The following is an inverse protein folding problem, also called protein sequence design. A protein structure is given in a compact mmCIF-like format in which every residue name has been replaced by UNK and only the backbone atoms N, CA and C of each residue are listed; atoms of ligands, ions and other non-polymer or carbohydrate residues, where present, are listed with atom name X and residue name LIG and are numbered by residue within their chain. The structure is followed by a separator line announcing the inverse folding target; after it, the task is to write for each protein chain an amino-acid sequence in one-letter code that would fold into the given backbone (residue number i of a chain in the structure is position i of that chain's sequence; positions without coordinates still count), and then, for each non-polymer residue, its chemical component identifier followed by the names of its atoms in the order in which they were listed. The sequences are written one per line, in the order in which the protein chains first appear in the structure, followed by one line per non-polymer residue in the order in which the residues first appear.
data_IF_571543479645
#
_entry.id   IF_571543479645
#
_cell.length_a   1.000
_cell.length_b   1.000
_cell.length_c   1.000
_cell.angle_alpha   90.00
_cell.angle_beta   90.00
_cell.angle_gamma   90.00
#
_symmetry.space_group_name_H-M   'P 1'
#
loop_
_entity.id
_entity.type
_entity.pdbx_description
1 polymer ?
#
# COMPACT_ATOMS: atom_id res chain seq x y z
N UNK A 1 1.41 17.34 2.16
CA UNK A 1 1.89 16.20 1.50
C UNK A 1 1.18 15.38 1.20
N UNK A 2 1.04 15.48 -0.42
CA UNK A 2 -0.02 14.50 -1.05
C UNK A 2 0.28 13.05 -1.52
N UNK A 3 -0.32 12.49 -1.16
CA UNK A 3 0.00 11.02 -1.24
C UNK A 3 -0.50 9.85 -2.51
N UNK A 4 0.07 9.29 -3.47
CA UNK A 4 -0.15 8.34 -4.30
C UNK A 4 -0.73 7.39 -3.93
N UNK A 5 -1.48 6.63 -4.25
CA UNK A 5 -1.63 5.17 -4.50
C UNK A 5 -0.55 4.34 -5.42
N UNK A 6 0.44 3.66 -5.48
CA UNK A 6 1.22 3.23 -6.63
C UNK A 6 0.20 2.28 -7.71
N UNK A 7 -0.72 1.94 -7.03
CA UNK A 7 -1.61 0.83 -8.49
C UNK A 7 -2.69 1.94 -8.96
N UNK A 8 -3.29 2.79 -8.36
CA UNK A 8 -4.29 3.64 -8.71
C UNK A 8 -3.42 4.52 -9.53
N UNK A 9 -2.57 5.15 -9.28
CA UNK A 9 -1.97 6.45 -9.31
C UNK A 9 -2.98 8.02 -8.80
N UNK A 10 -3.60 7.24 -7.80
CA UNK A 10 -4.82 8.34 -7.36
C UNK A 10 -4.01 8.95 -6.13
N UNK A 11 -4.96 10.07 -5.89
CA UNK A 11 -4.25 11.02 -4.25
C UNK A 11 -5.39 10.79 -3.64
N UNK A 12 -4.49 10.01 -2.33
CA UNK A 12 -5.16 9.59 -1.61
C UNK A 12 -5.78 10.60 -0.49
N UNK A 13 -7.41 10.80 -0.43
CA UNK A 13 -7.55 11.99 0.16
C UNK A 13 -9.33 11.54 0.40
N UNK A 14 -9.52 12.06 1.47
CA UNK A 14 -11.30 11.93 1.92
C UNK A 14 -11.50 10.29 2.30
N UNK A 15 -11.45 9.50 1.78
CA UNK A 15 -12.09 8.50 0.97
C UNK A 15 -10.79 7.33 0.99
N UNK A 16 -10.09 7.12 1.11
CA UNK A 16 -9.14 6.18 0.88
C UNK A 16 -7.77 6.62 1.74
N UNK A 17 -6.71 5.80 2.59
CA UNK A 17 -5.97 6.26 3.35
C UNK A 17 -4.92 5.62 3.04
N UNK A 18 -3.71 6.21 2.98
CA UNK A 18 -2.31 6.00 2.61
C UNK A 18 -1.91 4.51 3.82
N UNK A 19 -2.15 3.10 3.06
CA UNK A 19 -1.33 2.25 3.54
C UNK A 19 0.39 1.79 3.16
N UNK A 20 1.27 2.42 4.21
CA UNK A 20 2.58 1.92 3.87
C UNK A 20 2.70 0.91 3.08
N UNK A 21 3.65 0.33 2.02
CA UNK A 21 3.96 -0.84 1.55
C UNK A 21 5.07 -0.65 2.54
N UNK A 22 5.04 -2.24 3.03
CA UNK A 22 6.31 -3.03 4.05
C UNK A 22 7.92 -3.11 3.58
N UNK A 23 8.54 -2.49 4.62
CA UNK A 23 9.66 -2.61 4.26
C UNK A 23 10.90 -3.98 3.80
N UNK A 24 9.77 -4.87 4.32
CA UNK A 24 10.15 -6.22 4.59
C UNK A 24 9.92 -6.52 2.87
N UNK A 25 10.92 -6.99 2.20
CA UNK A 25 11.87 -7.13 1.05
C UNK A 25 10.41 -8.52 0.77
N UNK A 26 10.22 -9.67 1.78
CA UNK A 26 9.59 -10.76 1.03
C UNK A 26 7.77 -10.24 1.08
N UNK A 27 7.32 -9.40 1.85
CA UNK A 27 6.08 -9.26 2.12
C UNK A 27 5.56 -8.13 1.27
N UNK A 28 6.71 -7.40 0.54
CA UNK A 28 6.36 -6.59 0.10
C UNK A 28 6.87 -7.21 -1.64
N UNK A 29 7.22 -7.99 -1.84
CA UNK A 29 7.39 -8.68 -3.07
C UNK A 29 5.75 -9.72 -3.12
N UNK A 30 6.13 -10.13 -2.81
CA UNK A 30 4.21 -10.54 -2.52
C UNK A 30 3.36 -9.77 -2.61
N UNK A 31 3.10 -8.45 -1.98
CA UNK A 31 2.07 -7.50 -2.37
C UNK A 31 2.29 -6.90 -3.37
N UNK A 32 3.12 -6.70 -3.87
CA UNK A 32 3.56 -6.30 -5.39
C UNK A 32 2.97 -7.77 -6.40
N UNK A 33 3.38 -9.00 -6.26
CA UNK A 33 2.86 -10.05 -6.93
C UNK A 33 1.48 -10.04 -7.13
N UNK A 34 1.05 -9.53 -6.33
CA UNK A 34 -0.85 -9.99 -6.01
C UNK A 34 -0.81 -9.01 -6.55
N UNK A 35 -0.72 -7.64 -6.57
CA UNK A 35 -1.25 -6.30 -7.44
C UNK A 35 -0.73 -6.28 -8.63
N UNK A 36 -0.29 -7.63 -9.54
CA UNK A 36 0.09 -7.41 -10.79
C UNK A 36 1.30 -6.70 -11.14
N UNK A 37 2.19 -5.92 -10.25
CA UNK A 37 3.03 -4.95 -10.25
C UNK A 37 4.05 -5.72 -10.75
N UNK A 38 5.06 -5.05 -11.87
CA UNK A 38 6.18 -5.49 -11.89
C UNK A 38 7.74 -5.07 -11.09
N UNK A 39 7.78 -6.22 -10.04
CA UNK A 39 8.65 -5.76 -8.85
C UNK A 39 9.97 -5.34 -9.57
N UNK A 40 10.53 -5.88 -10.99
CA UNK A 40 11.84 -5.28 -11.09
C UNK A 40 11.80 -3.82 -11.36
N UNK A 41 10.75 -3.13 -12.50
CA UNK A 41 10.84 -2.03 -12.76
C UNK A 41 10.22 -0.97 -11.07
N UNK A 42 9.98 -1.42 -10.17
CA UNK A 42 9.31 -0.55 -9.07
C UNK A 42 10.31 -0.91 -7.74
N UNK A 43 11.09 -1.62 -8.03
CA UNK A 43 12.39 -1.73 -7.11
C UNK A 43 12.88 -0.89 -6.35
N UNK A 44 13.03 0.08 -7.12
CA UNK A 44 14.15 1.64 -7.25
C UNK A 44 13.53 2.74 -7.22
N UNK A 45 11.51 2.37 -7.35
CA UNK A 45 10.33 3.55 -6.67
C UNK A 45 9.96 3.74 -5.52
N UNK A 46 10.02 2.42 -4.85
CA UNK A 46 9.28 2.00 -3.46
C UNK A 46 10.25 2.38 -2.37
N UNK A 47 11.79 2.96 -3.12
CA UNK A 47 12.67 3.41 -1.27
C UNK A 47 12.34 4.76 -0.66
N UNK A 48 11.67 5.64 -1.52
CA UNK A 48 11.46 6.82 -1.26
C UNK A 48 9.67 7.63 -0.99
N UNK A 49 8.63 6.54 -1.05
CA UNK A 49 7.43 7.35 -0.18
C UNK A 49 6.54 6.42 -1.81
N UNK A 50 6.24 4.86 -1.48
CA UNK A 50 5.20 4.56 -1.72
C UNK A 50 3.84 3.61 -1.24
N UNK A 51 2.95 4.41 -1.36
CA UNK A 51 1.73 4.01 -0.39
C UNK A 51 0.11 3.02 -1.52
N UNK A 52 -0.15 2.43 -0.90
CA UNK A 52 -1.19 2.04 -1.75
C UNK A 52 -2.71 2.46 -0.71
N UNK A 53 -4.07 2.51 -1.89
CA UNK A 53 -4.89 2.64 -1.14
C UNK A 53 -5.24 1.80 -0.42
N UNK A 54 -6.16 2.35 1.27
CA UNK A 54 -6.72 1.17 1.65
C UNK A 54 -7.77 0.33 1.34
N UNK A 55 -8.26 1.07 -0.12
CA UNK A 55 -9.53 0.25 -1.17
C UNK A 55 -9.14 -1.20 -1.83
N UNK A 56 -7.48 -1.41 -1.58
CA UNK A 56 -7.48 -2.40 -1.90
C UNK A 56 -6.69 -3.11 -0.90
N UNK A 57 -7.33 -3.12 0.39
CA UNK A 57 -7.68 -4.14 1.13
C UNK A 57 -8.73 -4.63 1.88
N UNK A 58 -9.58 -5.89 2.51
CA UNK A 58 -10.41 -5.49 3.30
C UNK A 58 -10.35 -4.53 4.51
N UNK A 59 -11.93 -4.65 4.95
CA UNK A 59 -12.17 -3.65 6.22
C UNK A 59 -11.83 -4.64 7.17
N UNK A 60 -11.87 -5.74 7.23
CA UNK A 60 -11.65 -6.85 8.51
C UNK A 60 -10.03 -6.72 8.50
N UNK A 61 -8.95 -6.61 7.66
CA UNK A 61 -7.58 -6.11 7.27
C UNK A 61 -6.88 -4.89 8.44
N UNK A 62 -8.10 -3.69 8.41
CA UNK A 62 -7.95 -2.53 8.43
C UNK A 62 -8.22 -2.34 10.61
N UNK A 63 -7.08 -2.79 11.28
CA UNK A 63 -6.81 -2.41 12.29
C UNK A 63 -6.87 -0.82 12.73
N UNK A 64 -6.70 0.45 12.24
CA UNK A 64 -6.69 1.59 12.58
C UNK A 64 -6.59 2.32 11.41
N UNK A 65 -7.02 3.37 11.04
CA UNK A 65 -7.04 4.72 10.11
C UNK A 65 -6.24 5.87 11.27
N UNK A 66 -5.33 6.06 10.22
CA UNK A 66 -5.17 7.65 10.83
C UNK A 66 -4.83 8.59 9.57
N UNK A 67 -4.40 10.08 9.37
CA UNK A 67 -4.64 10.66 7.97
C UNK A 67 -3.47 10.61 7.39
N UNK A 68 -2.48 9.94 8.07
CA UNK A 68 -0.86 9.43 7.50
C UNK A 68 -0.78 8.15 7.07
N UNK A 69 -1.44 7.06 7.65
CA UNK A 69 -1.08 5.58 7.87
C UNK A 69 -2.22 4.89 7.99
N UNK A 70 -2.74 4.18 7.48
CA UNK A 70 -3.67 2.60 7.40
C UNK A 70 -2.83 1.84 8.24
N UNK A 71 -3.24 0.87 9.50
CA UNK A 71 -2.37 0.06 10.43
C UNK A 71 -3.28 -1.32 9.98
N UNK A 72 -2.78 -2.15 9.37
CA UNK A 72 -3.29 -3.51 8.56
C UNK A 72 -2.38 -4.71 10.42
N UNK A 73 -3.46 -5.62 10.00
CA UNK A 73 -3.68 -7.29 10.11
C UNK A 73 -1.91 -7.45 9.29
N UNK A 74 -0.90 -8.35 10.38
CA UNK A 74 0.36 -8.56 10.07
C UNK A 74 0.11 -9.45 9.02
N UNK A 75 -1.31 -10.17 8.30
CA UNK A 75 -1.70 -11.23 7.80
C UNK A 75 -2.13 -10.57 6.00
N UNK A 76 -2.57 -9.40 6.66
CA UNK A 76 -3.14 -8.17 5.33
C UNK A 76 -2.92 -8.31 3.77
N UNK A 77 -3.30 -8.83 3.00
CA UNK A 77 -2.53 -8.53 1.43
C UNK A 77 -3.70 -7.93 0.32
N UNK A 78 -2.94 -7.09 -0.43
CA UNK A 78 -3.79 -6.31 -1.11
C UNK A 78 -4.82 -7.36 -2.63
N UNK A 79 -6.06 -6.89 -2.47
CA UNK A 79 -6.92 -7.22 -4.08
C UNK A 79 -6.82 -6.64 -4.88
#
# INVERSE_FOLDING_TARGET
MEVTCLCCKKVLKDKAYPVKIPDNNYIRQHWLAVMKMDVKKNINKIDKQNYLCSTHFDEEDILGKTLNETILHYEALPK
#
